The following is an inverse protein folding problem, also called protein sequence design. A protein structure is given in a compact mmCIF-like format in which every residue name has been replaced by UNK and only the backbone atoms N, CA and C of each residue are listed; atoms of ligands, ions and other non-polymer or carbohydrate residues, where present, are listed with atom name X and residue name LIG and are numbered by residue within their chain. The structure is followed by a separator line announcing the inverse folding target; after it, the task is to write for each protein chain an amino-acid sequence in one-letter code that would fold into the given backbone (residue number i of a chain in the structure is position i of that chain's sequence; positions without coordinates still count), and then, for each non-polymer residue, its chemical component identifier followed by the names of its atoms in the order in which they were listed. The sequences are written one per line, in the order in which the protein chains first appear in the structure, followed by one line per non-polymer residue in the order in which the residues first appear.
data_IF_670557510419
#
_entry.id   IF_670557510419
#
_cell.length_a   1.000
_cell.length_b   1.000
_cell.length_c   1.000
_cell.angle_alpha   90.00
_cell.angle_beta   90.00
_cell.angle_gamma   90.00
#
_symmetry.space_group_name_H-M   'P 1'
#
loop_
_entity.id
_entity.type
_entity.pdbx_description
1 polymer ?
#
# COMPACT_ATOMS: atom_id res chain seq x y z
N UNK A 1 2.51 -4.64 17.31
CA UNK A 1 1.35 -3.94 17.41
C UNK A 1 -0.12 -4.80 17.22
N UNK A 2 -0.68 -3.86 18.48
CA UNK A 2 -1.74 -4.79 18.27
C UNK A 2 -2.88 -3.90 18.10
N UNK A 3 -3.70 -4.42 17.19
CA UNK A 3 -5.12 -3.40 16.53
C UNK A 3 -6.02 -4.57 16.93
N UNK A 4 -6.51 -5.16 17.69
CA UNK A 4 -7.41 -5.76 17.96
C UNK A 4 -9.08 -4.80 18.61
N UNK A 5 -10.00 -4.77 17.53
CA UNK A 5 -10.96 -4.02 18.10
C UNK A 5 -11.00 -2.89 17.40
N UNK A 6 -9.52 -2.15 17.30
CA UNK A 6 -9.57 -0.91 16.36
C UNK A 6 -10.62 -0.83 15.03
N UNK A 7 -11.02 0.34 14.98
CA UNK A 7 -12.02 0.79 14.49
C UNK A 7 -11.92 2.59 14.14
N UNK A 8 -12.30 3.12 12.90
CA UNK A 8 -12.46 4.69 12.40
C UNK A 8 -11.14 4.83 12.01
N UNK A 9 -10.64 6.25 11.79
CA UNK A 9 -9.90 6.95 10.87
C UNK A 9 -8.77 7.59 11.44
N UNK A 10 -8.07 7.51 11.39
CA UNK A 10 -6.69 8.15 11.78
C UNK A 10 -5.53 8.50 10.41
N UNK A 11 -4.93 10.03 11.02
CA UNK A 11 -4.21 10.47 9.99
C UNK A 11 -3.19 11.48 10.45
N UNK A 12 -2.14 11.50 9.98
CA UNK A 12 -1.08 12.66 10.32
C UNK A 12 -0.42 13.14 8.79
N UNK A 13 -0.02 14.52 9.35
CA UNK A 13 0.72 15.08 8.09
C UNK A 13 2.29 14.60 7.80
N UNK A 14 2.67 14.24 6.52
CA UNK A 14 4.15 13.80 6.85
C UNK A 14 5.01 14.83 5.79
N UNK A 15 6.06 15.78 6.26
CA UNK A 15 7.02 16.37 5.65
C UNK A 15 7.23 16.02 4.02
N UNK A 16 8.09 14.86 4.28
CA UNK A 16 8.39 13.95 3.59
C UNK A 16 7.22 13.70 2.49
N UNK A 17 6.25 13.50 2.07
CA UNK A 17 5.22 13.55 1.34
C UNK A 17 4.23 14.74 1.13
N UNK A 18 4.71 15.51 1.65
CA UNK A 18 3.88 17.31 1.60
C UNK A 18 2.42 16.96 1.64
N UNK A 19 1.94 15.80 2.19
CA UNK A 19 0.18 15.31 2.38
C UNK A 19 0.19 14.59 3.58
N UNK A 20 -0.95 14.48 3.96
CA UNK A 20 -1.02 13.60 5.13
C UNK A 20 -1.24 11.73 4.68
N UNK A 21 -0.97 10.98 5.59
CA UNK A 21 -1.53 9.22 5.58
C UNK A 21 -2.77 9.59 5.99
N UNK A 22 -3.81 8.98 6.23
CA UNK A 22 -5.25 8.80 6.48
C UNK A 22 -5.05 6.32 6.10
N UNK A 23 -5.12 6.42 7.44
CA UNK A 23 -5.91 5.34 7.78
C UNK A 23 -7.02 4.72 8.25
N UNK A 24 -8.02 3.84 7.25
CA UNK A 24 -8.77 3.22 8.29
C UNK A 24 -9.00 1.78 8.37
N UNK A 25 -9.44 2.17 9.45
CA UNK A 25 -9.19 0.65 10.33
C UNK A 25 -11.24 0.17 10.28
N UNK A 26 -10.92 -1.32 10.50
CA UNK A 26 -12.88 -2.06 10.70
C UNK A 26 -12.38 -3.70 11.32
N UNK A 27 -12.66 -3.45 12.69
CA UNK A 27 -12.59 -4.78 12.90
C UNK A 27 -11.18 -5.35 13.30
N UNK A 28 -10.45 -3.72 13.72
CA UNK A 28 -9.08 -4.21 13.82
C UNK A 28 -8.11 -4.77 12.59
N UNK A 29 -8.53 -4.51 11.58
CA UNK A 29 -8.04 -4.60 9.95
C UNK A 29 -7.61 -3.57 9.57
N UNK A 30 -6.65 -3.04 8.81
CA UNK A 30 -6.95 -2.32 7.53
C UNK A 30 -7.31 -2.16 6.69
N UNK A 31 -8.08 -0.99 6.64
CA UNK A 31 -8.84 -1.53 4.88
C UNK A 31 -8.94 -0.61 4.12
N UNK A 32 -8.22 0.71 4.45
CA UNK A 32 -7.91 2.19 3.28
C UNK A 32 -6.59 2.57 4.08
N UNK A 33 -5.94 3.22 3.11
CA UNK A 33 -4.57 3.65 3.28
C UNK A 33 -4.59 5.13 1.87
N UNK A 34 -5.02 6.36 2.32
CA UNK A 34 -4.71 7.34 1.07
C UNK A 34 -4.29 8.45 1.65
N UNK A 35 -3.99 9.60 0.83
CA UNK A 35 -3.51 10.75 0.94
C UNK A 35 -4.05 12.07 0.76
N UNK A 36 -4.50 12.15 1.32
CA UNK A 36 -5.50 13.65 1.29
C UNK A 36 -4.07 14.65 1.28
N UNK A 37 -4.77 15.73 1.06
CA UNK A 37 -3.70 17.07 1.23
C UNK A 37 -3.86 17.86 2.30
N UNK A 38 -4.75 17.35 3.24
CA UNK A 38 -4.64 17.83 4.46
C UNK A 38 -4.92 16.80 5.36
N UNK A 39 -4.98 16.90 6.94
CA UNK A 39 -5.37 15.77 7.86
C UNK A 39 -7.21 16.10 7.91
N UNK A 40 -8.13 15.03 7.39
CA UNK A 40 -9.52 15.19 8.24
C UNK A 40 -9.46 15.34 9.60
N UNK A 41 -10.52 16.48 9.74
CA UNK A 41 -10.87 17.39 10.93
C UNK A 41 -11.36 15.91 12.17
N UNK A 42 -12.15 14.61 11.53
CA UNK A 42 -12.57 13.58 12.50
C UNK A 42 -11.67 12.56 12.58
N UNK A 43 -10.47 12.92 11.90
CA UNK A 43 -9.14 11.88 12.13
C UNK A 43 -8.50 12.02 13.74
N UNK A 44 -8.27 10.68 14.56
CA UNK A 44 -7.26 10.90 15.45
C UNK A 44 -5.61 10.82 14.83
N UNK A 45 -4.71 11.37 15.64
CA UNK A 45 -3.49 11.76 15.20
C UNK A 45 -2.77 10.23 15.53
N UNK A 46 -3.18 9.89 16.93
CA UNK A 46 -2.62 8.93 17.65
C UNK A 46 -2.35 7.32 17.31
N UNK A 47 -1.62 6.81 16.37
CA UNK A 47 -2.01 5.79 15.99
C UNK A 47 -0.34 5.08 16.32
N UNK A 48 0.05 4.14 16.25
CA UNK A 48 1.33 3.00 16.39
C UNK A 48 1.35 2.81 14.74
N UNK A 49 0.68 2.06 13.82
CA UNK A 49 1.06 2.75 12.42
C UNK A 49 1.95 3.81 11.63
N UNK A 50 0.55 4.45 12.31
CA UNK A 50 1.19 6.40 12.16
C UNK A 50 2.74 6.27 12.67
N UNK A 51 2.86 6.31 13.28
CA UNK A 51 4.50 6.29 13.93
C UNK A 51 5.21 5.09 13.13
N UNK A 52 4.75 4.04 12.61
CA UNK A 52 5.56 3.04 11.91
C UNK A 52 5.91 3.72 10.31
N UNK A 53 4.78 4.07 9.84
CA UNK A 53 4.87 4.70 8.94
C UNK A 53 5.89 6.31 8.81
N UNK A 54 5.86 7.07 9.52
CA UNK A 54 6.76 7.92 10.06
C UNK A 54 8.37 7.18 9.86
N UNK A 55 8.57 6.05 10.82
CA UNK A 55 9.82 5.91 10.65
C UNK A 55 10.11 5.46 9.34
N UNK A 56 9.48 4.66 8.49
CA UNK A 56 9.55 4.36 7.19
C UNK A 56 9.76 5.21 6.26
N UNK A 57 8.97 6.19 6.57
CA UNK A 57 9.69 7.15 5.80
C UNK A 57 10.75 8.36 6.10
N UNK A 58 11.38 7.73 6.67
CA UNK A 58 12.70 8.20 7.58
C UNK A 58 13.88 7.71 7.10
N UNK A 59 13.54 6.60 6.35
CA UNK A 59 14.51 5.82 5.89
C UNK A 59 14.67 4.32 6.59
N UNK A 60 13.76 4.07 7.73
CA UNK A 60 13.83 2.70 8.37
C UNK A 60 13.28 1.61 7.55
N UNK A 61 13.70 0.41 7.60
CA UNK A 61 13.01 -0.86 6.85
C UNK A 61 12.05 -1.32 7.65
N UNK A 62 10.74 -1.24 6.88
CA UNK A 62 9.46 -1.94 7.37
C UNK A 62 8.81 -2.42 6.31
N UNK A 63 8.36 -3.85 6.28
CA UNK A 63 7.56 -4.27 5.19
C UNK A 63 6.06 -4.74 5.46
N UNK A 64 5.84 -4.35 7.24
CA UNK A 64 4.73 -4.12 7.03
C UNK A 64 3.44 -5.63 7.33
N UNK A 65 4.74 -6.86 7.11
CA UNK A 65 3.77 -7.88 6.70
C UNK A 65 2.99 -8.55 7.79
N UNK A 66 3.38 -8.42 9.48
CA UNK A 66 2.46 -8.44 10.10
C UNK A 66 1.10 -8.03 10.44
N UNK A 67 0.43 -6.62 9.40
CA UNK A 67 -0.37 -5.70 9.97
C UNK A 67 -1.37 -6.47 9.52
N UNK A 68 -2.20 -6.54 10.08
CA UNK A 68 -3.90 -7.25 10.14
C UNK A 68 -4.76 -6.45 8.70
N UNK A 69 -4.77 -6.47 7.68
CA UNK A 69 -5.90 -6.34 6.89
C UNK A 69 -7.04 -7.04 6.22
N UNK A 70 -7.85 -5.88 5.94
CA UNK A 70 -9.39 -6.26 5.15
C UNK A 70 -9.14 -5.82 4.00
N UNK A 71 -9.13 -6.79 2.83
CA UNK A 71 -9.61 -6.34 1.59
C UNK A 71 -10.92 -7.03 1.22
N UNK A 72 -11.43 -5.46 0.62
CA UNK A 72 -12.95 -6.01 0.19
C UNK A 72 -12.92 -5.74 -1.04
N UNK A 73 -11.77 -6.28 -2.05
CA UNK A 73 -11.45 -6.33 -3.40
C UNK A 73 -12.04 -7.65 -4.02
N UNK A 74 -12.83 -8.03 -4.91
CA UNK A 74 -12.69 -9.29 -5.49
C UNK A 74 -11.52 -10.58 -5.04
N UNK A 75 -11.98 -11.89 -5.06
CA UNK A 75 -10.59 -13.11 -4.86
C UNK A 75 -9.35 -12.48 -5.43
N UNK A 76 -10.07 -12.53 -7.18
CA UNK A 76 -8.80 -12.73 -8.31
C UNK A 76 -7.91 -11.62 -7.84
N UNK A 77 -7.98 -10.19 -7.79
CA UNK A 77 -7.13 -9.00 -7.10
C UNK A 77 -7.13 -9.07 -5.91
N UNK A 78 -7.41 -9.99 -4.77
CA UNK A 78 -6.82 -10.03 -3.78
C UNK A 78 -5.58 -10.73 -3.94
N UNK A 79 -5.99 -11.79 -4.69
CA UNK A 79 -4.43 -12.63 -4.79
C UNK A 79 -3.68 -12.54 -5.56
N UNK A 80 -3.80 -11.27 -6.71
CA UNK A 80 -2.30 -10.17 -7.12
C UNK A 80 -1.90 -9.28 -6.01
N UNK A 81 -2.82 -8.41 -4.95
CA UNK A 81 -2.08 -7.88 -3.95
C UNK A 81 -1.34 -8.81 -3.04
N UNK A 82 -1.65 -9.82 -2.72
CA UNK A 82 -0.72 -10.75 -1.76
C UNK A 82 0.45 -11.27 -2.15
N UNK A 83 0.21 -11.49 -3.59
CA UNK A 83 1.58 -11.55 -4.10
C UNK A 83 2.13 -10.22 -4.11
N UNK A 84 1.59 -9.09 -4.25
CA UNK A 84 2.37 -8.14 -4.39
C UNK A 84 3.35 -7.75 -3.02
N UNK A 85 2.40 -8.13 -2.21
CA UNK A 85 3.26 -8.18 -0.65
C UNK A 85 4.20 -8.83 0.03
N UNK A 86 4.46 -9.72 -1.00
CA UNK A 86 5.31 -10.56 -0.86
C UNK A 86 7.07 -9.45 -1.71
N UNK A 87 6.68 -8.78 -2.47
CA UNK A 87 8.45 -8.00 -2.84
C UNK A 87 8.67 -7.56 -1.56
N UNK A 88 10.29 -7.61 -1.84
CA UNK A 88 10.41 -7.09 -0.62
C UNK A 88 10.88 -5.72 -0.69
N UNK A 89 11.20 -5.12 0.63
CA UNK A 89 11.60 -3.79 0.50
C UNK A 89 12.84 -3.18 -0.11
N UNK A 90 13.09 -2.44 -0.93
CA UNK A 90 14.19 -1.78 -2.01
C UNK A 90 14.63 -2.82 -2.81
N UNK A 91 13.19 -3.47 -3.24
CA UNK A 91 13.49 -4.15 -4.29
C UNK A 91 12.32 -4.08 -5.57
N UNK A 92 12.24 -4.23 -6.82
CA UNK A 92 10.96 -3.91 -7.45
C UNK A 92 11.19 -4.81 -8.67
N UNK A 93 10.09 -4.81 -9.16
CA UNK A 93 9.49 -6.25 -10.05
C UNK A 93 8.96 -5.46 -11.28
N UNK A 94 8.53 -6.09 -12.48
CA UNK A 94 7.64 -6.12 -13.43
C UNK A 94 6.67 -6.37 -13.66
N UNK A 95 5.54 -5.84 -14.32
CA UNK A 95 3.99 -6.40 -14.35
C UNK A 95 4.36 -7.18 -14.21
N UNK A 96 4.62 -7.81 -15.40
CA UNK A 96 5.20 -9.95 -15.88
C UNK A 96 5.75 -10.42 -14.67
N UNK A 97 6.32 -9.69 -13.86
CA UNK A 97 6.59 -10.62 -12.86
C UNK A 97 6.02 -10.70 -11.90
N UNK A 98 5.13 -9.35 -11.42
CA UNK A 98 4.12 -9.66 -10.35
C UNK A 98 2.95 -10.80 -10.87
N UNK A 99 2.45 -11.19 -12.56
CA UNK A 99 1.73 -11.61 -12.87
C UNK A 99 2.29 -12.78 -12.55
N UNK A 100 3.29 -13.64 -12.56
CA UNK A 100 3.91 -14.87 -12.68
C UNK A 100 4.01 -15.18 -11.11
N UNK A 101 4.11 -14.06 -10.18
CA UNK A 101 4.50 -14.39 -8.73
C UNK A 101 2.70 -14.76 -8.75
N UNK A 102 2.01 -14.32 -9.14
CA UNK A 102 0.34 -14.71 -8.53
C UNK A 102 0.20 -15.60 -9.01
N UNK A 103 0.76 -16.62 -9.55
CA UNK A 103 0.84 -17.64 -10.41
C UNK A 103 -0.62 -17.54 -11.60
N UNK A 104 -0.54 -16.57 -12.21
CA UNK A 104 -0.80 -16.17 -13.75
C UNK A 104 -0.10 -16.68 -14.77
N UNK A 105 -0.67 -16.12 -16.05
CA UNK A 105 -0.14 -16.39 -17.41
C UNK A 105 0.22 -14.93 -17.80
N UNK A 106 1.60 -14.31 -17.41
CA UNK A 106 1.98 -13.24 -18.38
C UNK A 106 1.67 -12.78 -19.86
N UNK A 107 1.75 -13.99 -20.71
CA UNK A 107 1.28 -13.66 -21.91
C UNK A 107 -0.16 -13.74 -22.25
N UNK A 108 -0.90 -13.48 -20.90
CA UNK A 108 -2.30 -13.87 -21.35
C UNK A 108 -2.95 -12.21 -20.98
N UNK A 109 -3.16 -11.47 -22.21
CA UNK A 109 -4.09 -10.34 -22.20
C UNK A 109 -4.86 -9.67 -21.15
N UNK A 110 -5.70 -10.77 -20.77
CA UNK A 110 -6.72 -10.80 -19.51
C UNK A 110 -6.11 -10.67 -18.21
N UNK A 111 -5.35 -11.75 -17.98
CA UNK A 111 -4.71 -11.94 -17.12
C UNK A 111 -3.47 -10.40 -16.65
N UNK A 112 -3.21 -10.17 -17.66
CA UNK A 112 -2.38 -9.29 -17.25
C UNK A 112 -3.07 -7.75 -17.31
N UNK A 113 -4.73 -7.37 -17.68
CA UNK A 113 -5.23 -6.95 -17.35
C UNK A 113 -5.64 -6.85 -15.82
N UNK A 114 -6.09 -8.09 -15.38
CA UNK A 114 -6.45 -8.26 -13.79
C UNK A 114 -5.63 -7.57 -13.05
N UNK A 115 -4.13 -7.84 -13.28
CA UNK A 115 -2.81 -7.30 -12.54
C UNK A 115 -3.05 -5.96 -12.47
N UNK A 116 -2.99 -5.10 -13.60
CA UNK A 116 -3.15 -3.83 -13.92
C UNK A 116 -4.49 -3.30 -13.19
N UNK A 117 -5.38 -3.70 -13.18
CA UNK A 117 -6.55 -3.25 -12.47
C UNK A 117 -6.28 -3.51 -11.12
N UNK A 118 -6.09 -4.84 -10.47
CA UNK A 118 -5.46 -4.54 -8.87
C UNK A 118 -4.36 -3.27 -8.67
N UNK A 119 -3.36 -3.34 -9.24
CA UNK A 119 -2.74 -1.78 -9.21
C UNK A 119 -3.05 -0.58 -8.74
N UNK A 120 -3.79 -0.54 -10.11
CA UNK A 120 -4.50 1.05 -10.54
C UNK A 120 -5.80 1.16 -9.35
N UNK A 121 -6.20 -0.15 -8.54
CA UNK A 121 -7.76 -0.09 -7.68
C UNK A 121 -7.04 -0.52 -5.89
N UNK A 122 -5.83 -0.36 -5.79
CA UNK A 122 -5.02 -0.80 -4.89
C UNK A 122 -5.52 0.29 -3.41
N UNK A 123 -6.15 -0.44 -2.40
CA UNK A 123 -6.82 0.48 -1.26
C UNK A 123 -5.53 0.31 -0.31
N UNK A 124 -5.09 -0.09 -0.22
CA UNK A 124 -3.63 0.07 0.89
C UNK A 124 -2.79 -0.12 0.00
N UNK A 125 -1.88 1.24 -0.36
CA UNK A 125 -1.01 1.60 -0.56
C UNK A 125 0.12 1.40 0.23
N UNK A 126 1.39 1.27 0.65
CA UNK A 126 2.32 1.04 1.34
C UNK A 126 2.20 -0.20 2.02
N UNK A 127 1.30 -0.76 2.31
CA UNK A 127 1.02 -1.98 3.15
C UNK A 127 1.46 -2.96 1.81
N UNK A 128 0.31 -2.79 0.56
CA UNK A 128 0.36 -3.42 -0.79
C UNK A 128 1.31 -2.56 -1.66
N UNK A 129 2.53 -2.44 -1.44
CA UNK A 129 3.29 -1.76 -2.48
C UNK A 129 3.66 -2.17 -4.22
N UNK A 130 2.65 -0.98 -4.13
CA UNK A 130 2.31 -0.63 -5.75
C UNK A 130 3.26 -0.39 -6.18
N UNK A 131 4.35 0.54 -5.34
CA UNK A 131 5.35 1.68 -6.06
C UNK A 131 6.53 0.75 -6.20
N UNK A 132 6.44 -0.51 -5.95
CA UNK A 132 7.16 -1.47 -6.13
C UNK A 132 7.42 -2.36 -7.30
N UNK A 133 6.03 -1.70 -8.54
CA UNK A 133 6.02 -2.31 -9.62
C UNK A 133 6.38 -1.24 -10.97
N UNK A 134 7.47 -1.76 -11.49
CA UNK A 134 8.04 -0.98 -12.49
C UNK A 134 7.29 -1.10 -13.57
N UNK A 135 6.47 0.17 -14.43
CA UNK A 135 6.20 0.11 -15.42
C UNK A 135 4.43 -0.14 -15.41
N UNK A 136 3.45 -0.20 -13.77
CA UNK A 136 3.06 -0.61 -13.75
C UNK A 136 1.83 0.69 -13.15
N UNK A 137 0.69 0.54 -13.01
CA UNK A 137 -0.50 1.69 -12.51
C UNK A 137 0.19 1.38 -11.05
N UNK A 138 -0.50 2.73 -10.24
CA UNK A 138 -0.19 2.57 -8.93
C UNK A 138 -1.02 3.61 -8.53
N UNK A 139 -2.03 3.18 -6.69
CA UNK A 139 -3.04 4.34 -6.40
C UNK A 139 -3.04 5.44 -5.69
N UNK A 140 -1.76 5.58 -5.28
CA UNK A 140 -1.13 6.74 -5.01
C UNK A 140 -0.80 8.00 -5.68
N UNK A 141 -1.21 9.22 -5.51
CA UNK A 141 -0.56 10.47 -6.10
C UNK A 141 0.64 9.57 -6.78
N UNK A 142 0.96 10.77 -7.92
CA UNK A 142 2.70 9.92 -8.44
C UNK A 142 3.97 10.95 -7.68
N UNK A 143 3.18 11.69 -7.07
CA UNK A 143 4.29 12.62 -6.19
C UNK A 143 4.47 11.51 -4.90
N UNK A 144 3.39 10.93 -4.34
CA UNK A 144 3.57 9.91 -3.42
C UNK A 144 4.73 9.02 -3.67
N UNK A 145 4.03 8.40 -4.96
CA UNK A 145 4.59 7.30 -5.01
C UNK A 145 6.40 7.49 -5.61
N UNK A 146 6.42 8.55 -6.05
CA UNK A 146 8.11 8.81 -6.11
C UNK A 146 8.78 8.82 -4.75
N UNK A 147 8.29 9.22 -4.07
CA UNK A 147 8.84 10.20 -2.71
C UNK A 147 8.84 8.14 -2.00
N UNK A 148 7.96 7.22 -1.69
CA UNK A 148 7.83 5.94 -1.85
C UNK A 148 9.10 5.33 -2.04
N UNK A 149 9.31 5.51 -3.43
CA UNK A 149 10.70 4.77 -4.52
C UNK A 149 12.07 5.30 -3.71
N UNK A 150 11.88 6.56 -3.62
CA UNK A 150 12.96 7.09 -3.15
C UNK A 150 13.62 6.96 -1.61
N UNK A 151 12.57 6.54 -0.91
CA UNK A 151 12.60 6.74 0.29
C UNK A 151 13.34 5.02 0.52
N UNK A 152 13.13 3.99 -0.68
CA UNK A 152 13.57 2.82 -0.69
C UNK A 152 14.81 2.35 -1.56
N UNK A 153 15.25 3.89 -2.13
CA UNK A 153 16.17 3.76 -3.29
C UNK A 153 16.14 3.39 -4.23
N UNK A 154 14.87 3.26 -5.13
CA UNK A 154 14.70 3.21 -6.27
C UNK A 154 14.69 4.31 -7.48
#
# INVERSE_FOLDING_TARGET
MDTTGTSGVFAREFEVLDRAVEVGFAGGRVISVSFPADVPADAAADHELLDRIGAYLRGERDEFAEVPVGLTVPTDRRDVLEALRTVPYGEEVSVSRLTRLAALDADDPEDLELVTSALDENPIPILFPDHRVQGGPYAAPGDVRNALRRVEGL
#
